data_IF_901575345852
#
_entry.id   IF_901575345852
#
_cell.length_a   1.000
_cell.length_b   1.000
_cell.length_c   1.000
_cell.angle_alpha   90.00
_cell.angle_beta   90.00
_cell.angle_gamma   90.00
#
_symmetry.space_group_name_H-M   'P 1'
#
loop_
_entity.id
_entity.type
_entity.pdbx_description
1 polymer ?
#
# COMPACT_ATOMS: atom_id res chain seq x y z
N UNK A 1 -36.58 -3.88 27.36
CA UNK A 1 -37.69 -3.75 26.14
C UNK A 1 -37.03 -2.62 25.53
N UNK A 2 -36.46 -2.05 25.04
CA UNK A 2 -36.41 -1.18 23.83
C UNK A 2 -36.37 -1.17 22.19
N UNK A 3 -37.72 -0.75 21.67
CA UNK A 3 -37.87 -0.80 20.63
C UNK A 3 -36.98 -0.01 19.73
N UNK A 4 -36.30 -0.04 18.93
CA UNK A 4 -35.41 0.70 17.66
C UNK A 4 -36.55 1.10 16.90
N UNK A 5 -37.22 1.96 16.83
CA UNK A 5 -37.72 2.14 15.59
C UNK A 5 -37.31 2.08 14.70
N UNK A 6 -36.64 1.20 13.51
CA UNK A 6 -36.18 1.46 11.62
C UNK A 6 -38.06 1.84 11.58
N UNK A 7 -38.45 2.87 10.94
CA UNK A 7 -39.19 3.02 10.46
C UNK A 7 -39.09 3.06 8.82
N UNK A 8 -40.04 2.43 8.50
CA UNK A 8 -40.16 2.21 6.37
C UNK A 8 -39.39 3.20 5.53
N UNK A 9 -39.15 4.22 5.92
CA UNK A 9 -38.44 5.48 5.09
C UNK A 9 -37.57 5.79 4.93
N UNK A 10 -36.39 5.08 5.55
CA UNK A 10 -35.09 5.38 5.70
C UNK A 10 -34.40 4.45 4.79
N UNK A 11 -34.69 3.49 4.18
CA UNK A 11 -34.07 2.11 3.48
C UNK A 11 -34.38 3.04 1.82
N UNK A 12 -35.95 3.50 1.45
CA UNK A 12 -35.55 4.67 0.54
C UNK A 12 -34.87 5.67 -0.13
N UNK A 13 -34.80 6.17 1.00
CA UNK A 13 -33.93 7.75 1.17
C UNK A 13 -32.21 7.20 1.33
N UNK A 14 -31.54 6.14 1.90
CA UNK A 14 -30.59 5.64 1.96
C UNK A 14 -30.10 5.12 0.35
N UNK A 15 -30.73 5.04 -0.66
CA UNK A 15 -30.11 5.16 -1.85
C UNK A 15 -30.38 5.44 -3.02
N UNK A 16 -30.42 6.87 -2.77
CA UNK A 16 -30.19 8.07 -3.46
C UNK A 16 -28.91 8.99 -3.42
N UNK A 17 -28.10 8.36 -2.34
CA UNK A 17 -27.15 9.27 -2.47
C UNK A 17 -25.93 8.59 -2.13
N UNK A 18 -25.80 7.40 -2.57
CA UNK A 18 -24.40 6.87 -2.80
C UNK A 18 -24.02 6.62 -4.24
N UNK A 19 -25.59 6.37 -5.27
CA UNK A 19 -25.42 6.37 -6.63
C UNK A 19 -24.36 7.35 -7.22
N UNK A 20 -24.01 8.34 -6.81
CA UNK A 20 -23.59 9.49 -7.50
C UNK A 20 -22.22 9.55 -7.08
N UNK A 21 -21.21 8.87 -7.25
CA UNK A 21 -19.53 8.85 -7.39
C UNK A 21 -19.21 8.36 -8.33
N UNK A 22 -20.32 7.66 -9.28
CA UNK A 22 -19.84 7.01 -10.53
C UNK A 22 -19.71 7.80 -11.57
N UNK A 23 -18.48 8.06 -11.82
CA UNK A 23 -17.75 8.75 -13.12
C UNK A 23 -18.71 8.02 -14.20
N UNK A 24 -20.01 8.56 -14.98
CA UNK A 24 -21.00 7.80 -15.71
C UNK A 24 -20.58 7.66 -17.14
N UNK A 25 -19.97 6.81 -17.87
CA UNK A 25 -19.67 6.52 -19.57
C UNK A 25 -20.76 5.26 -19.90
N UNK A 26 -21.63 5.82 -20.51
CA UNK A 26 -22.45 5.08 -21.51
C UNK A 26 -21.75 4.27 -22.18
N UNK A 27 -22.24 2.85 -21.98
CA UNK A 27 -21.71 1.40 -22.93
C UNK A 27 -21.51 1.48 -24.17
N UNK A 28 -20.74 0.80 -24.71
CA UNK A 28 -20.73 -0.24 -25.66
C UNK A 28 -19.77 -1.41 -25.37
N UNK A 29 -19.44 -2.34 -24.29
CA UNK A 29 -18.74 -3.78 -24.56
C UNK A 29 -19.65 -4.60 -23.56
N UNK A 30 -19.91 -5.99 -24.49
CA UNK A 30 -20.54 -6.70 -23.47
C UNK A 30 -19.67 -7.31 -22.69
N UNK A 31 -20.26 -7.23 -21.69
CA UNK A 31 -19.80 -7.37 -20.19
C UNK A 31 -19.37 -8.74 -20.04
N UNK A 32 -18.07 -9.41 -20.05
CA UNK A 32 -17.84 -10.96 -19.85
C UNK A 32 -18.52 -11.60 -18.57
N UNK A 33 -18.80 -12.83 -19.17
CA UNK A 33 -19.62 -13.70 -18.00
C UNK A 33 -18.47 -13.57 -16.70
N UNK A 34 -19.11 -14.25 -15.49
CA UNK A 34 -18.31 -13.38 -14.16
C UNK A 34 -17.22 -15.02 -14.02
N UNK A 35 -17.77 -16.34 -14.65
CA UNK A 35 -17.16 -17.39 -14.65
C UNK A 35 -15.35 -17.21 -15.49
N UNK A 36 -15.94 -16.13 -16.33
CA UNK A 36 -14.90 -15.81 -17.35
C UNK A 36 -13.35 -15.22 -16.33
N UNK A 37 -13.84 -14.03 -15.72
CA UNK A 37 -13.24 -13.26 -14.55
C UNK A 37 -12.92 -13.90 -13.37
N UNK A 38 -13.66 -14.61 -12.43
CA UNK A 38 -13.53 -15.43 -11.43
C UNK A 38 -12.74 -16.83 -11.63
N UNK A 39 -11.43 -17.02 -11.06
CA UNK A 39 -11.22 -18.77 -10.84
C UNK A 39 -11.96 -19.81 -10.83
N UNK A 40 -11.77 -21.07 -11.13
CA UNK A 40 -11.89 -22.00 -11.01
C UNK A 40 -12.58 -22.72 -10.17
N UNK A 41 -13.97 -23.03 -9.80
CA UNK A 41 -14.45 -23.62 -8.84
C UNK A 41 -13.57 -23.95 -7.56
N UNK A 42 -13.30 -24.99 -7.52
CA UNK A 42 -11.40 -25.60 -6.83
C UNK A 42 -10.71 -24.08 -6.15
N UNK A 43 -10.68 -23.29 -7.14
CA UNK A 43 -9.94 -22.47 -6.34
C UNK A 43 -11.03 -21.30 -5.39
N UNK A 44 -12.20 -21.02 -5.85
CA UNK A 44 -13.16 -20.35 -4.85
C UNK A 44 -13.37 -21.45 -3.63
N UNK A 45 -13.67 -23.04 -4.07
CA UNK A 45 -13.62 -23.11 -2.83
C UNK A 45 -12.79 -23.25 -1.89
N UNK A 46 -11.77 -23.37 -2.16
CA UNK A 46 -10.40 -23.20 -1.15
C UNK A 46 -10.33 -22.45 -0.62
N UNK A 47 -10.11 -20.79 -1.31
CA UNK A 47 -10.68 -19.70 -0.82
C UNK A 47 -11.56 -19.23 0.25
N UNK A 48 -12.85 -19.81 -0.30
CA UNK A 48 -13.76 -19.65 1.27
C UNK A 48 -13.72 -20.58 2.35
N UNK A 49 -12.55 -21.71 2.24
CA UNK A 49 -12.60 -22.34 3.10
C UNK A 49 -11.61 -21.68 4.03
N UNK A 50 -10.81 -21.35 3.28
CA UNK A 50 -9.34 -20.85 4.31
C UNK A 50 -9.63 -19.22 4.71
N UNK A 51 -10.83 -18.76 4.65
CA UNK A 51 -11.26 -17.75 5.23
C UNK A 51 -13.29 -18.33 5.81
N UNK A 52 -12.63 -19.71 6.81
CA UNK A 52 -13.77 -19.81 7.38
C UNK A 52 -15.27 -19.56 6.83
N UNK A 53 -15.65 -19.37 5.31
CA UNK A 53 -16.67 -18.63 5.29
C UNK A 53 -17.60 -20.09 5.65
N UNK A 54 -18.72 -19.33 6.01
CA UNK A 54 -20.41 -20.06 6.13
C UNK A 54 -20.81 -19.86 4.99
N UNK A 55 -20.45 -19.56 3.66
CA UNK A 55 -20.97 -20.16 2.63
C UNK A 55 -20.00 -20.93 1.68
N UNK A 56 -20.72 -21.90 1.13
CA UNK A 56 -20.59 -23.10 0.24
C UNK A 56 -20.47 -22.34 -1.35
N UNK A 57 -19.54 -22.26 -2.14
CA UNK A 57 -20.08 -22.21 -3.53
C UNK A 57 -20.93 -22.12 -4.13
N UNK A 58 -22.24 -23.08 -3.93
CA UNK A 58 -23.10 -23.31 -4.29
C UNK A 58 -24.40 -22.26 -4.05
N UNK A 59 -23.79 -21.26 -2.87
CA UNK A 59 -24.54 -20.29 -2.86
C UNK A 59 -23.83 -18.72 -2.34
N UNK A 60 -22.74 -18.82 -2.32
CA UNK A 60 -21.86 -17.44 -2.62
C UNK A 60 -21.68 -17.45 -4.41
N UNK A 61 -21.97 -18.39 -5.03
CA UNK A 61 -21.69 -18.01 -6.67
C UNK A 61 -23.47 -17.15 -7.05
N UNK A 62 -24.25 -17.49 -6.36
CA UNK A 62 -25.79 -16.64 -7.13
C UNK A 62 -25.55 -15.28 -6.21
N UNK A 63 -24.77 -15.08 -4.84
CA UNK A 63 -24.42 -13.79 -4.70
C UNK A 63 -24.01 -12.88 -5.71
N UNK A 64 -22.23 -13.32 -6.13
CA UNK A 64 -21.91 -12.81 -6.61
C UNK A 64 -22.36 -12.87 -8.21
N UNK A 65 -23.10 -13.70 -8.72
CA UNK A 65 -23.54 -12.93 -9.56
C UNK A 65 -24.85 -12.56 -10.18
N UNK A 66 -25.81 -12.77 -8.90
CA UNK A 66 -26.31 -11.40 -8.84
C UNK A 66 -26.65 -10.21 -8.63
N UNK A 67 -25.05 -9.84 -8.21
CA UNK A 67 -24.70 -7.83 -8.12
C UNK A 67 -23.45 -7.48 -9.23
N UNK A 68 -23.12 -8.67 -9.92
CA UNK A 68 -22.20 -8.23 -10.84
C UNK A 68 -23.09 -8.38 -12.22
N UNK A 69 -24.59 -9.05 -12.26
CA UNK A 69 -25.26 -8.72 -13.71
C UNK A 69 -26.08 -7.33 -13.57
N UNK A 70 -26.37 -7.16 -12.70
CA UNK A 70 -26.94 -5.57 -12.00
C UNK A 70 -25.93 -4.43 -11.67
N UNK A 71 -24.46 -4.28 -11.65
CA UNK A 71 -23.65 -3.28 -11.59
C UNK A 71 -24.33 -1.99 -12.62
N UNK A 72 -24.97 -2.47 -13.31
CA UNK A 72 -25.52 -1.23 -13.90
C UNK A 72 -26.76 -0.63 -13.30
N UNK A 73 -27.32 -1.30 -12.93
CA UNK A 73 -28.69 -0.89 -12.02
C UNK A 73 -28.50 -1.65 -10.71
N UNK A 74 -27.53 -1.14 -10.19
CA UNK A 74 -27.70 -1.41 -8.58
C UNK A 74 -29.20 -1.27 -7.89
N UNK A 75 -30.12 -0.58 -8.49
CA UNK A 75 -31.10 -0.71 -7.87
C UNK A 75 -32.14 -1.91 -7.63
N UNK A 76 -31.95 -3.30 -8.78
CA UNK A 76 -32.59 -4.07 -9.19
C UNK A 76 -31.60 -5.37 -8.43
N UNK A 77 -30.54 -4.88 -7.52
CA UNK A 77 -30.19 -6.35 -6.73
C UNK A 77 -31.12 -6.68 -5.92
N UNK A 78 -31.15 -7.97 -5.98
CA UNK A 78 -32.17 -8.69 -4.96
C UNK A 78 -31.70 -10.10 -4.36
N UNK A 79 -31.26 -10.09 -3.13
CA UNK A 79 -29.64 -10.63 -2.53
C UNK A 79 -30.90 -11.88 -2.02
N UNK A 80 -30.41 -13.06 -2.20
CA UNK A 80 -30.93 -14.10 -1.37
C UNK A 80 -31.24 -14.07 0.08
N UNK A 81 -32.25 -14.66 0.30
CA UNK A 81 -32.56 -14.11 1.80
C UNK A 81 -31.70 -14.60 2.70
N UNK A 82 -30.81 -15.50 2.57
CA UNK A 82 -30.09 -16.35 3.76
C UNK A 82 -28.47 -15.34 3.62
N UNK A 83 -28.57 -13.77 2.48
CA UNK A 83 -27.24 -13.56 2.82
C UNK A 83 -27.19 -12.56 4.18
N UNK A 84 -26.00 -12.36 4.36
CA UNK A 84 -25.56 -11.61 5.67
C UNK A 84 -24.64 -10.55 5.35
N UNK A 85 -24.86 -9.28 5.67
CA UNK A 85 -23.65 -8.25 5.61
C UNK A 85 -22.24 -9.35 5.82
N UNK A 86 -21.68 -9.57 6.56
CA UNK A 86 -20.30 -9.60 6.93
C UNK A 86 -20.14 -10.83 5.74
N UNK A 87 -20.93 -11.64 5.02
CA UNK A 87 -20.73 -12.73 3.95
C UNK A 87 -20.53 -12.12 2.68
N UNK A 88 -20.64 -10.65 2.41
CA UNK A 88 -20.62 -9.83 1.11
C UNK A 88 -19.26 -9.41 1.16
N UNK A 89 -18.62 -8.84 3.00
CA UNK A 89 -17.43 -7.94 2.90
C UNK A 89 -16.41 -9.44 2.93
N UNK A 90 -17.01 -10.77 3.42
CA UNK A 90 -16.17 -12.01 2.76
C UNK A 90 -16.01 -12.10 2.00
N UNK A 91 -17.21 -11.79 1.26
CA UNK A 91 -16.52 -12.37 -0.65
C UNK A 91 -15.73 -11.29 -1.08
N UNK A 92 -15.78 -9.79 -0.68
CA UNK A 92 -15.08 -9.20 -1.14
C UNK A 92 -13.59 -9.47 -1.14
N UNK A 93 -13.25 -9.44 0.48
CA UNK A 93 -12.02 -9.90 0.77
C UNK A 93 -10.96 -11.07 0.03
N UNK A 94 -12.00 -11.90 -0.55
CA UNK A 94 -11.71 -12.91 -1.36
C UNK A 94 -11.67 -11.93 -2.47
N UNK A 95 -12.25 -11.81 -2.85
CA UNK A 95 -12.13 -11.05 -4.91
C UNK A 95 -10.83 -10.16 -4.82
N UNK A 96 -10.69 -9.34 -3.57
CA UNK A 96 -9.63 -8.61 -3.38
C UNK A 96 -7.96 -9.46 -3.54
N UNK A 97 -7.71 -10.40 -2.52
CA UNK A 97 -6.89 -11.62 -2.57
C UNK A 97 -6.39 -12.61 -3.76
N UNK A 98 -7.44 -12.71 -4.52
CA UNK A 98 -7.41 -13.21 -6.16
C UNK A 98 -6.86 -11.86 -7.20
N UNK A 99 -7.21 -10.48 -6.44
CA UNK A 99 -6.47 -9.79 -7.86
C UNK A 99 -5.11 -9.06 -7.29
N UNK A 100 -4.93 -9.16 -5.87
CA UNK A 100 -3.78 -9.36 -5.19
C UNK A 100 -2.89 -10.29 -6.07
N UNK A 101 -2.86 -11.39 -5.60
CA UNK A 101 -2.18 -13.10 -6.11
C UNK A 101 -2.04 -12.83 -7.86
N UNK A 102 -3.04 -12.64 -8.75
CA UNK A 102 -2.99 -12.10 -9.62
C UNK A 102 -2.40 -11.48 -10.61
N UNK A 103 -1.95 -10.34 -9.66
CA UNK A 103 -1.42 -9.16 -9.87
C UNK A 103 -2.27 -8.30 -11.54
N UNK A 104 -3.73 -9.15 -11.72
CA UNK A 104 -4.59 -8.39 -12.67
C UNK A 104 -5.47 -7.40 -12.49
N UNK A 105 -5.50 -6.08 -13.12
CA UNK A 105 -6.27 -5.19 -12.93
C UNK A 105 -7.27 -5.35 -13.85
N UNK A 106 -8.88 -6.31 -13.46
CA UNK A 106 -9.96 -6.26 -13.95
C UNK A 106 -11.04 -5.31 -13.89
N UNK A 107 -11.04 -4.49 -14.51
CA UNK A 107 -12.04 -3.21 -14.06
C UNK A 107 -13.56 -3.57 -13.37
N UNK A 108 -14.51 -4.94 -13.88
CA UNK A 108 -15.43 -5.15 -13.79
C UNK A 108 -15.46 -5.98 -11.94
N UNK A 109 -13.97 -6.38 -12.02
CA UNK A 109 -14.01 -7.36 -10.53
C UNK A 109 -13.72 -6.31 -9.62
N UNK A 110 -13.21 -4.90 -9.96
CA UNK A 110 -13.08 -3.92 -8.85
C UNK A 110 -14.53 -3.16 -8.87
N UNK A 111 -14.95 -3.17 -9.80
CA UNK A 111 -17.25 -3.03 -9.27
C UNK A 111 -17.27 -3.43 -8.77
N UNK A 112 -17.52 -4.74 -8.87
CA UNK A 112 -18.09 -5.79 -8.10
C UNK A 112 -17.55 -5.67 -6.23
N UNK A 113 -16.34 -5.97 -6.01
CA UNK A 113 -15.30 -5.55 -4.61
C UNK A 113 -16.35 -4.13 -3.98
N UNK A 114 -16.30 -3.33 -4.56
CA UNK A 114 -17.07 -1.83 -4.58
C UNK A 114 -18.34 -2.14 -4.28
N UNK A 115 -19.10 -2.43 -5.34
CA UNK A 115 -21.23 -2.95 -4.80
C UNK A 115 -20.91 -4.01 -4.08
N UNK A 116 -20.14 -4.90 -3.93
CA UNK A 116 -20.31 -6.10 -2.52
C UNK A 116 -20.35 -4.85 -1.13
N UNK A 117 -19.49 -3.67 -1.13
CA UNK A 117 -19.24 -3.10 0.09
C UNK A 117 -20.62 -1.88 0.25
N UNK A 118 -20.98 -1.82 -0.37
CA UNK A 118 -22.48 -0.74 -1.02
C UNK A 118 -23.73 -1.74 -0.27
N UNK A 119 -23.77 -3.04 -0.67
CA UNK A 119 -24.66 -3.80 -0.30
C UNK A 119 -24.91 -4.51 1.06
N UNK A 120 -23.05 -4.48 1.32
CA UNK A 120 -23.14 -4.37 2.90
C UNK A 120 -23.47 -3.81 4.04
N UNK A 121 -23.10 -2.49 3.12
CA UNK A 121 -23.48 -1.16 4.10
C UNK A 121 -24.90 -0.85 4.35
N UNK A 122 -25.67 -1.30 3.38
CA UNK A 122 -27.10 -1.06 3.20
C UNK A 122 -27.84 -2.32 4.47
N UNK A 123 -27.23 -3.34 3.90
CA UNK A 123 -27.60 -4.66 5.32
C UNK A 123 -26.97 -4.24 6.35
N UNK A 124 -26.39 -3.36 6.50
CA UNK A 124 -26.00 -2.78 8.17
C UNK A 124 -24.58 -3.04 8.82
N UNK A 125 -23.92 -3.31 7.66
CA UNK A 125 -22.18 -3.69 8.26
C UNK A 125 -21.59 -2.49 8.70
N UNK A 126 -20.62 -1.98 9.81
CA UNK A 126 -20.41 -0.94 10.46
C UNK A 126 -18.97 -1.24 9.39
N UNK A 127 -18.18 -2.25 9.32
CA UNK A 127 -16.95 -1.95 8.52
C UNK A 127 -17.37 -0.65 7.24
N UNK A 128 -18.31 -1.47 6.63
CA UNK A 128 -18.74 -1.29 5.07
C UNK A 128 -19.12 0.49 5.23
N UNK A 129 -19.99 0.39 6.15
CA UNK A 129 -20.54 2.21 6.50
C UNK A 129 -18.98 2.76 7.01
N UNK A 130 -17.75 2.65 7.80
CA UNK A 130 -16.67 3.07 8.08
C UNK A 130 -16.33 3.98 7.00
N UNK A 131 -15.82 2.58 5.82
CA UNK A 131 -15.08 2.58 4.67
C UNK A 131 -15.69 3.39 4.00
N UNK A 132 -17.44 3.33 3.47
CA UNK A 132 -18.02 3.86 2.38
C UNK A 132 -17.83 5.99 3.00
N UNK A 133 -18.20 6.08 4.34
CA UNK A 133 -18.16 7.36 5.06
C UNK A 133 -17.05 8.06 5.01
N UNK A 134 -15.68 7.83 5.14
CA UNK A 134 -14.10 7.70 4.69
C UNK A 134 -14.27 8.10 3.75
N UNK A 135 -14.42 7.42 2.24
CA UNK A 135 -14.35 7.43 0.70
C UNK A 135 -15.13 8.83 0.73
N UNK A 136 -16.42 8.86 1.21
CA UNK A 136 -16.96 10.07 0.66
C UNK A 136 -16.35 11.63 1.55
N UNK A 137 -15.84 11.19 2.94
CA UNK A 137 -15.18 12.70 3.21
C UNK A 137 -14.28 12.56 2.38
N UNK A 138 -13.51 11.94 2.09
CA UNK A 138 -11.69 11.74 1.18
C UNK A 138 -11.98 12.80 -0.15
N UNK A 139 -12.94 12.45 -1.14
CA UNK A 139 -13.45 13.06 -1.72
C UNK A 139 -13.76 13.86 -2.01
N UNK A 140 -13.79 14.92 -3.55
CA UNK A 140 -13.77 16.38 -3.42
C UNK A 140 -15.17 16.77 -4.28
N UNK A 141 -15.62 16.03 -4.68
CA UNK A 141 -16.72 15.24 -5.68
C UNK A 141 -17.82 14.54 -4.91
N UNK A 142 -18.24 14.75 -3.09
CA UNK A 142 -18.93 14.54 -2.59
C UNK A 142 -19.99 15.92 -2.38
N UNK A 143 -20.96 15.61 -2.21
CA UNK A 143 -21.89 16.57 -2.06
C UNK A 143 -22.13 17.42 -1.02
N UNK A 144 -22.30 18.27 -0.15
CA UNK A 144 -22.57 19.27 1.23
C UNK A 144 -23.34 18.05 2.08
N UNK A 145 -24.63 17.62 1.63
CA UNK A 145 -25.39 16.82 2.58
C UNK A 145 -24.80 15.54 2.87
N UNK A 146 -24.09 15.15 1.73
CA UNK A 146 -23.50 13.61 1.62
C UNK A 146 -22.39 13.93 2.64
N UNK A 147 -21.74 14.64 2.76
CA UNK A 147 -19.96 15.18 3.49
C UNK A 147 -20.80 15.30 4.85
N UNK A 148 -21.63 15.83 5.40
CA UNK A 148 -22.59 15.95 6.75
C UNK A 148 -22.82 14.71 7.19
N UNK A 149 -23.56 13.53 6.59
CA UNK A 149 -24.20 13.04 6.64
C UNK A 149 -22.99 11.39 7.20
N UNK A 150 -21.91 11.56 5.50
CA UNK A 150 -20.42 10.52 6.49
C UNK A 150 -19.63 11.05 7.57
N UNK A 151 -20.20 12.30 7.80
CA UNK A 151 -19.45 12.38 9.46
C UNK A 151 -20.01 12.34 10.03
N UNK A 152 -21.58 11.88 10.08
CA UNK A 152 -22.51 11.79 11.56
C UNK A 152 -22.65 10.45 11.74
N UNK A 153 -22.48 9.66 10.04
CA UNK A 153 -22.18 8.39 10.74
C UNK A 153 -20.54 7.65 11.13
N UNK A 154 -19.50 8.60 10.89
CA UNK A 154 -18.17 8.68 11.46
C UNK A 154 -18.51 8.48 12.90
N UNK A 155 -18.80 9.69 13.24
CA UNK A 155 -19.23 9.90 14.57
C UNK A 155 -19.89 8.94 15.56
N UNK A 156 -21.27 8.54 15.21
CA UNK A 156 -21.81 7.30 15.10
C UNK A 156 -20.74 6.12 15.94
N UNK A 157 -20.34 5.61 14.56
CA UNK A 157 -19.35 4.81 14.85
C UNK A 157 -17.75 5.14 16.16
N UNK A 158 -17.65 5.86 16.26
CA UNK A 158 -16.57 6.43 17.07
C UNK A 158 -17.25 6.11 18.52
N UNK A 159 -18.58 7.04 19.06
CA UNK A 159 -19.27 6.84 20.06
C UNK A 159 -19.70 4.95 20.14
N UNK A 160 -19.69 4.28 19.19
CA UNK A 160 -19.54 3.08 19.61
C UNK A 160 -18.24 2.15 19.83
N UNK A 161 -17.09 2.89 19.14
CA UNK A 161 -15.53 2.50 19.33
C UNK A 161 -15.66 1.30 18.40
N UNK A 162 -16.06 1.62 17.36
CA UNK A 162 -15.88 0.73 16.52
C UNK A 162 -14.26 0.67 15.76
N UNK A 163 -13.73 -0.32 16.13
CA UNK A 163 -12.24 -0.37 15.72
C UNK A 163 -11.84 0.01 14.61
N UNK A 164 -12.35 0.03 13.35
CA UNK A 164 -11.97 0.19 11.85
C UNK A 164 -11.86 1.92 11.69
N UNK A 165 -12.75 2.80 12.47
CA UNK A 165 -12.82 4.22 12.31
C UNK A 165 -11.83 4.53 13.07
N UNK A 166 -11.22 4.08 13.80
CA UNK A 166 -10.39 4.35 14.11
C UNK A 166 -9.10 4.31 13.24
N UNK A 167 -8.71 3.33 12.59
CA UNK A 167 -7.63 2.96 11.84
C UNK A 167 -7.77 4.02 10.74
N UNK A 168 -9.00 3.80 10.15
CA UNK A 168 -9.20 4.81 8.84
C UNK A 168 -9.09 6.21 9.16
N UNK A 169 -9.17 6.74 10.41
CA UNK A 169 -9.49 8.31 10.78
C UNK A 169 -7.89 8.48 10.80
N UNK A 170 -6.94 7.51 11.35
CA UNK A 170 -5.58 7.70 11.57
C UNK A 170 -4.82 7.90 9.48
N UNK A 171 -5.54 6.82 9.11
CA UNK A 171 -5.00 6.52 7.74
C UNK A 171 -5.12 8.50 7.16
N UNK A 172 -6.48 8.65 7.14
CA UNK A 172 -6.88 10.15 6.63
C UNK A 172 -6.29 10.80 7.15
N UNK A 173 -6.09 11.15 8.06
CA UNK A 173 -5.29 12.30 8.89
C UNK A 173 -3.68 12.04 8.56
N UNK A 174 -3.60 10.88 8.41
CA UNK A 174 -2.08 11.27 7.68
C UNK A 174 -1.73 11.16 6.17
N UNK A 175 -3.01 11.54 5.18
CA UNK A 175 -3.11 11.22 4.16
C UNK A 175 -2.76 13.20 4.05
N UNK A 176 -3.74 14.07 4.96
CA UNK A 176 -3.64 15.29 5.20
C UNK A 176 -2.66 15.73 6.18
N UNK A 177 -1.55 15.52 6.21
CA UNK A 177 -0.10 15.83 7.05
C UNK A 177 -0.03 15.80 8.19
N UNK A 178 -1.73 15.50 9.27
CA UNK A 178 -1.85 15.38 10.39
C UNK A 178 -1.45 14.07 11.38
N UNK A 179 0.38 14.53 11.46
CA UNK A 179 0.72 13.11 11.37
C UNK A 179 0.31 13.06 12.81
N UNK A 180 0.80 13.69 13.70
CA UNK A 180 0.36 13.54 15.40
C UNK A 180 -1.02 12.67 15.35
N UNK A 181 -2.02 13.52 14.50
CA UNK A 181 -3.18 12.89 15.03
C UNK A 181 -3.91 11.60 14.73
N UNK A 182 -3.04 11.16 13.47
CA UNK A 182 -2.75 10.08 12.92
C UNK A 182 -2.23 8.98 14.10
N UNK A 183 -1.33 9.38 14.66
CA UNK A 183 -0.81 8.36 15.17
C UNK A 183 -1.65 7.89 17.17
N UNK A 184 -2.63 9.21 17.41
CA UNK A 184 -3.51 9.28 18.27
C UNK A 184 -4.69 8.10 18.03
N UNK A 185 -5.19 8.23 16.70
CA UNK A 185 -6.13 7.43 16.35
C UNK A 185 -5.65 6.10 16.02
N UNK A 186 -4.21 5.77 15.69
CA UNK A 186 -3.72 4.45 15.25
C UNK A 186 -3.62 3.72 16.83
N UNK A 187 -3.37 4.98 17.69
CA UNK A 187 -3.43 4.27 19.03
C UNK A 187 -4.65 3.86 19.11
N UNK A 188 -5.65 4.67 19.55
CA UNK A 188 -7.17 4.10 19.96
C UNK A 188 -7.39 2.89 19.22
N UNK A 189 -7.34 2.23 18.02
CA UNK A 189 -6.98 1.58 17.34
C UNK A 189 -6.67 0.13 17.98
N UNK A 190 -5.20 0.47 18.71
CA UNK A 190 -4.78 -0.96 19.19
C UNK A 190 -5.19 -0.91 20.73
N UNK A 191 -5.39 -0.23 21.21
CA UNK A 191 -6.55 -0.13 22.46
C UNK A 191 -7.25 -1.36 22.11
N UNK A 192 -8.64 -0.92 21.20
CA UNK A 192 -9.43 -1.86 21.14
C UNK A 192 -9.14 -3.29 20.25
N UNK A 193 -7.88 -3.41 19.23
CA UNK A 193 -7.79 -4.10 18.72
C UNK A 193 -6.26 -4.32 18.45
N UNK A 194 -5.27 -4.94 19.11
CA UNK A 194 -3.83 -5.44 18.52
C UNK A 194 -3.12 -6.97 18.14
N UNK A 195 -4.03 -7.62 18.34
CA UNK A 195 -3.60 -9.33 17.66
C UNK A 195 -4.03 -9.62 16.67
N UNK A 196 -4.69 -8.23 15.60
CA UNK A 196 -5.26 -9.13 14.12
C UNK A 196 -3.76 -8.22 12.82
N UNK A 197 -4.75 -8.74 12.00
CA UNK A 197 -4.03 -8.60 10.73
C UNK A 197 -4.18 -7.08 10.61
N UNK A 198 -5.11 -6.60 11.11
CA UNK A 198 -5.64 -5.03 11.23
C UNK A 198 -4.55 -4.11 11.60
N UNK A 199 -4.20 -4.83 12.87
CA UNK A 199 -3.36 -4.40 13.83
C UNK A 199 -2.00 -4.54 13.54
N UNK A 200 -1.41 -5.39 12.45
CA UNK A 200 -0.13 -5.23 11.66
C UNK A 200 -0.10 -4.14 10.88
N UNK A 201 -1.16 -3.52 10.16
CA UNK A 201 -0.96 -2.88 9.52
C UNK A 201 -0.72 -0.89 10.26
N UNK A 202 -1.54 -1.10 11.27
CA UNK A 202 -1.43 -0.14 12.04
C UNK A 202 -0.20 -0.05 13.08
N UNK A 203 0.57 -0.78 13.47
CA UNK A 203 1.90 -1.19 13.48
C UNK A 203 2.57 -0.47 12.74
N UNK A 204 2.90 -1.20 11.46
CA UNK A 204 3.50 -0.51 10.74
C UNK A 204 3.32 1.00 10.45
N UNK A 205 2.41 1.43 10.33
CA UNK A 205 2.11 3.12 10.45
C UNK A 205 2.55 4.08 11.05
N UNK A 206 2.50 3.09 12.64
CA UNK A 206 3.33 3.86 13.92
C UNK A 206 4.53 4.51 13.56
N UNK A 207 4.77 2.84 13.25
CA UNK A 207 6.70 2.44 13.22
C UNK A 207 6.99 3.73 12.24
N UNK A 208 6.21 3.88 11.36
CA UNK A 208 6.78 4.98 9.87
C UNK A 208 6.58 6.53 10.67
N UNK A 209 5.74 6.84 11.72
CA UNK A 209 5.29 7.71 12.30
C UNK A 209 6.45 8.29 13.31
N UNK A 210 6.98 7.08 13.92
CA UNK A 210 7.92 7.30 15.12
C UNK A 210 9.33 7.63 14.06
N UNK A 211 9.12 7.08 13.20
CA UNK A 211 10.95 6.74 12.31
C UNK A 211 10.82 8.38 11.72
N UNK A 212 10.14 9.08 11.26
CA UNK A 212 9.97 9.91 10.19
C UNK A 212 9.20 11.25 11.22
N UNK A 213 8.84 11.21 11.55
CA UNK A 213 7.69 12.16 12.12
C UNK A 213 7.58 12.53 13.20
N UNK A 214 7.50 11.76 14.48
CA UNK A 214 8.13 12.43 15.28
C UNK A 214 8.81 13.43 16.34
N UNK A 215 8.30 14.74 16.32
CA UNK A 215 9.23 15.33 17.08
C UNK A 215 9.83 15.54 18.51
N UNK A 216 10.36 16.80 18.92
CA UNK A 216 11.57 17.01 18.11
C UNK A 216 12.78 16.35 17.19
N UNK A 217 12.80 15.02 17.50
CA UNK A 217 13.60 13.56 16.71
C UNK A 217 12.60 12.20 16.78
N UNK A 218 12.65 11.78 16.08
CA UNK A 218 12.53 10.20 15.70
C UNK A 218 13.03 9.62 17.14
N UNK A 219 12.10 8.57 17.16
CA UNK A 219 11.88 6.98 18.18
C UNK A 219 11.79 6.41 17.84
N UNK A 220 13.56 5.90 17.51
CA UNK A 220 13.71 4.48 16.75
C UNK A 220 13.52 2.95 17.53
N UNK A 221 13.69 3.29 19.07
CA UNK A 221 13.38 1.68 19.65
C UNK A 221 11.90 1.77 19.27
N UNK A 222 10.96 2.98 19.65
CA UNK A 222 9.65 2.80 19.29
C UNK A 222 8.83 2.35 17.93
N UNK A 223 9.84 2.79 17.05
CA UNK A 223 9.99 2.21 15.58
C UNK A 223 10.00 0.87 15.25
N UNK A 224 11.18 0.54 16.17
CA UNK A 224 11.60 -0.72 15.66
C UNK A 224 10.64 -1.64 16.32
N UNK A 225 9.73 -1.47 17.64
CA UNK A 225 9.13 -2.39 18.50
C UNK A 225 7.90 -2.70 17.69
N UNK A 226 7.23 -1.40 16.74
CA UNK A 226 6.28 -1.39 16.02
C UNK A 226 6.28 -2.13 14.60
N UNK A 227 7.69 -2.02 13.94
CA UNK A 227 7.54 -2.43 13.53
C UNK A 227 8.18 -4.85 13.38
N UNK A 228 8.40 -4.67 14.57
CA UNK A 228 8.69 -6.17 14.73
C UNK A 228 7.07 -6.43 15.27
N UNK A 229 6.03 -5.80 16.03
CA UNK A 229 5.28 -6.41 16.21
C UNK A 229 4.16 -6.43 15.06
N UNK A 230 4.58 -5.49 13.68
CA UNK A 230 3.92 -5.25 12.39
C UNK A 230 4.22 -6.73 11.97
N UNK A 231 5.70 -7.43 11.76
CA UNK A 231 5.99 -8.84 10.97
C UNK A 231 5.50 -9.95 11.68
N UNK A 232 5.25 -10.02 13.37
CA UNK A 232 4.98 -10.86 14.45
C UNK A 232 2.87 -11.09 13.76
N UNK A 233 2.37 -10.22 13.88
CA UNK A 233 0.81 -10.07 13.32
C UNK A 233 0.42 -10.14 11.59
N UNK A 234 1.46 -9.44 10.94
CA UNK A 234 1.28 -9.46 9.53
C UNK A 234 1.11 -10.10 8.82
N UNK A 235 0.32 -10.76 7.74
CA UNK A 235 0.51 -11.48 6.58
C UNK A 235 1.34 -10.24 5.19
N UNK A 236 2.21 -11.26 4.62
CA UNK A 236 3.03 -10.71 3.84
C UNK A 236 2.57 -9.79 2.73
N UNK A 237 2.50 -8.72 2.64
CA UNK A 237 1.44 -7.64 1.97
C UNK A 237 2.57 -6.58 1.80
N UNK A 238 1.58 -5.41 1.30
CA UNK A 238 3.22 -4.17 0.82
C UNK A 238 2.99 -3.09 2.38
N UNK A 239 2.41 -3.45 3.57
CA UNK A 239 2.85 -2.88 4.49
C UNK A 239 4.09 -3.58 5.36
N UNK A 240 4.02 -5.28 5.59
CA UNK A 240 5.03 -5.83 5.96
C UNK A 240 6.35 -5.78 5.48
N UNK A 241 5.62 -5.69 4.38
CA UNK A 241 6.83 -5.51 3.17
C UNK A 241 7.96 -4.35 3.23
N UNK A 242 6.75 -2.85 3.98
CA UNK A 242 7.77 -2.06 4.17
C UNK A 242 8.22 -2.27 5.56
N UNK A 243 7.51 -2.71 6.34
CA UNK A 243 8.16 -3.30 7.88
C UNK A 243 9.33 -3.51 7.78
N UNK A 244 9.97 -4.86 7.14
CA UNK A 244 10.83 -5.16 6.29
C UNK A 244 11.99 -4.40 6.05
N UNK A 245 11.53 -3.66 5.22
CA UNK A 245 12.81 -2.63 4.63
C UNK A 245 13.47 -1.95 6.13
N UNK A 246 11.99 -1.16 6.67
CA UNK A 246 12.75 -0.49 7.89
C UNK A 246 13.34 -0.86 9.40
N UNK A 247 12.89 -2.62 9.31
CA UNK A 247 13.70 -3.10 10.30
C UNK A 247 14.99 -3.48 9.29
N UNK A 248 15.28 -3.68 8.18
CA UNK A 248 16.49 -3.58 7.65
C UNK A 248 17.45 -2.63 8.12
N UNK A 249 17.07 -1.16 7.69
CA UNK A 249 17.83 -0.14 7.94
C UNK A 249 18.20 -0.15 9.46
N UNK A 250 17.21 -0.25 10.15
CA UNK A 250 17.38 -0.30 12.41
C UNK A 250 18.34 -1.07 12.53
N UNK A 251 18.51 -2.27 11.33
CA UNK A 251 19.65 -3.53 11.90
C UNK A 251 20.93 -3.36 11.24
N UNK A 252 20.79 -2.62 10.29
CA UNK A 252 22.29 -2.19 9.66
C UNK A 252 23.51 -2.44 10.23
N UNK A 253 23.70 -1.03 11.59
CA UNK A 253 24.90 -1.22 12.26
C UNK A 253 24.80 -2.32 13.32
N UNK A 254 23.80 -2.81 13.93
CA UNK A 254 23.69 -3.30 15.27
C UNK A 254 23.70 -5.23 15.26
N UNK A 255 22.86 -5.63 13.94
CA UNK A 255 22.98 -6.47 13.66
C UNK A 255 22.84 -7.18 12.12
N UNK A 256 24.09 -6.70 11.56
CA UNK A 256 23.85 -6.69 9.47
C UNK A 256 22.95 -8.41 8.96
N UNK A 257 23.25 -9.35 9.95
CA UNK A 257 23.09 -10.72 9.50
C UNK A 257 21.75 -10.60 9.31
N UNK A 258 20.86 -9.82 10.51
CA UNK A 258 19.33 -10.05 10.68
C UNK A 258 19.03 -8.77 9.67
N UNK A 259 19.93 -7.82 9.59
CA UNK A 259 19.30 -6.44 8.64
C UNK A 259 19.34 -7.01 7.03
N UNK A 260 20.24 -8.06 6.37
CA UNK A 260 20.20 -8.82 5.37
C UNK A 260 18.72 -9.67 5.70
N UNK A 261 18.44 -10.18 6.20
CA UNK A 261 17.39 -11.05 6.35
C UNK A 261 16.45 -10.23 5.87
N UNK A 262 15.66 -9.38 6.55
CA UNK A 262 14.77 -8.19 6.69
C UNK A 262 14.66 -7.29 5.26
N UNK A 263 15.77 -7.40 4.14
CA UNK A 263 16.37 -6.92 3.51
C UNK A 263 15.91 -7.58 1.88
N UNK A 264 16.32 -9.08 2.26
CA UNK A 264 16.14 -9.82 1.18
C UNK A 264 14.56 -10.31 1.38
N UNK A 265 13.75 -9.86 2.06
CA UNK A 265 12.11 -10.54 2.39
C UNK A 265 11.79 -9.25 1.68
N UNK A 266 12.45 -7.90 1.89
CA UNK A 266 11.80 -6.66 1.17
C UNK A 266 12.03 -6.82 -0.27
N UNK A 267 13.71 -6.87 -0.79
CA UNK A 267 13.76 -7.19 -2.37
C UNK A 267 13.14 -8.18 -2.86
N UNK A 268 12.80 -9.43 -2.77
CA UNK A 268 11.98 -10.46 -3.25
C UNK A 268 10.77 -10.21 -3.69
N UNK A 269 10.19 -9.25 -2.89
CA UNK A 269 8.60 -8.42 -2.64
C UNK A 269 8.88 -7.37 -4.05
N UNK A 270 10.18 -7.06 -4.47
CA UNK A 270 9.95 -6.02 -5.53
C UNK A 270 10.24 -4.58 -4.85
N UNK A 271 9.83 -4.54 -3.65
CA UNK A 271 10.33 -3.54 -2.88
C UNK A 271 11.97 -2.53 -3.44
N UNK A 272 11.58 -1.76 -4.48
CA UNK A 272 13.00 -1.08 -5.14
C UNK A 272 13.87 -0.50 -4.36
N UNK A 273 13.44 0.08 -2.93
CA UNK A 273 14.13 0.71 -1.80
C UNK A 273 14.84 -0.09 -1.49
N UNK A 274 14.94 -1.62 -1.52
CA UNK A 274 15.65 -2.25 -0.69
C UNK A 274 17.03 -2.58 -1.19
N UNK A 275 16.71 -2.99 -2.84
CA UNK A 275 17.85 -3.30 -3.46
C UNK A 275 19.61 -2.87 -3.52
N UNK A 276 19.54 -1.29 -3.40
CA UNK A 276 20.97 -0.32 -3.58
C UNK A 276 20.74 -0.75 -1.62
N UNK A 277 20.60 -0.94 -0.85
CA UNK A 277 20.73 -0.87 0.84
C UNK A 277 21.27 -2.27 1.33
N UNK A 278 20.98 -4.09 0.04
CA UNK A 278 20.67 -5.22 -0.03
C UNK A 278 22.52 -5.45 -0.45
N UNK A 279 22.13 -4.68 -1.56
CA UNK A 279 24.24 -4.72 -2.74
C UNK A 279 24.67 -3.94 -1.87
N UNK A 280 24.71 -2.47 -1.32
CA UNK A 280 25.76 -1.75 -0.73
C UNK A 280 26.13 -3.13 1.14
N UNK A 281 25.37 -3.59 1.55
CA UNK A 281 25.60 -4.90 2.59
C UNK A 281 26.28 -5.44 2.29
N UNK A 282 26.01 -6.05 1.35
CA UNK A 282 26.60 -7.14 0.82
C UNK A 282 28.12 -7.13 0.04
N UNK A 283 28.30 -5.78 -0.64
CA UNK A 283 29.59 -5.18 -1.23
C UNK A 283 30.23 -5.12 0.57
N UNK A 284 29.91 -3.98 1.70
CA UNK A 284 30.74 -3.14 2.53
C UNK A 284 30.71 -4.20 3.59
N UNK A 285 30.07 -4.82 3.97
CA UNK A 285 29.67 -5.75 5.11
C UNK A 285 29.93 -7.61 5.09
N UNK A 286 29.92 -7.95 4.05
CA UNK A 286 30.01 -9.31 3.81
C UNK A 286 30.73 -9.77 2.27
N UNK A 287 31.90 -8.64 1.87
CA UNK A 287 32.67 -8.64 0.97
C UNK A 287 31.84 -9.55 -0.15
N UNK A 288 30.85 -10.00 -0.36
CA UNK A 288 30.53 -10.68 -1.31
C UNK A 288 30.04 -9.80 -2.71
N UNK A 289 30.92 -9.51 -3.33
CA UNK A 289 31.11 -8.75 -4.35
C UNK A 289 30.01 -8.88 -5.79
N UNK A 290 30.15 -10.28 -5.86
CA UNK A 290 29.71 -11.38 -6.81
C UNK A 290 27.93 -10.95 -6.60
N UNK A 291 27.43 -11.24 -5.15
CA UNK A 291 25.71 -10.85 -4.87
C UNK A 291 25.60 -9.32 -5.25
N UNK A 292 26.63 -8.23 -4.70
CA UNK A 292 26.34 -7.06 -4.48
C UNK A 292 25.94 -6.30 -5.96
N UNK A 293 26.95 -6.94 -7.11
CA UNK A 293 26.44 -6.88 -8.34
C UNK A 293 25.37 -7.27 -9.40
N UNK A 294 24.89 -8.41 -8.47
CA UNK A 294 23.31 -8.59 -9.14
C UNK A 294 22.29 -8.25 -8.58
N UNK A 295 22.39 -7.43 -7.00
CA UNK A 295 21.34 -6.80 -6.61
C UNK A 295 21.33 -5.15 -7.60
N UNK A 296 22.61 -5.01 -7.62
CA UNK A 296 22.80 -3.43 -8.22
C UNK A 296 22.81 -3.50 -9.77
N UNK A 297 22.69 -4.59 -10.41
CA UNK A 297 22.18 -4.68 -11.60
C UNK A 297 20.68 -4.97 -11.31
N UNK A 298 19.90 -5.33 -11.04
CA UNK A 298 18.48 -4.98 -10.45
C UNK A 298 17.94 -3.81 -10.42
N UNK A 299 18.88 -3.11 -9.76
CA UNK A 299 17.91 -1.98 -8.79
C UNK A 299 18.42 -0.60 -10.24
N UNK A 300 18.85 -0.82 -11.10
CA UNK A 300 19.09 -0.28 -12.02
C UNK A 300 18.80 -0.52 -13.49
N UNK A 301 18.36 -1.85 -13.70
CA UNK A 301 17.10 -2.59 -14.25
C UNK A 301 15.25 -1.96 -14.18
N UNK A 302 15.37 -2.10 -12.93
CA UNK A 302 14.19 -2.17 -12.18
C UNK A 302 13.47 -0.27 -12.07
N UNK A 303 14.73 0.71 -12.14
CA UNK A 303 14.09 2.13 -11.42
C UNK A 303 15.10 3.36 -12.37
N UNK A 304 16.42 2.52 -12.76
CA UNK A 304 17.60 3.49 -13.28
C UNK A 304 18.56 4.13 -12.26
N UNK A 305 18.00 3.32 -10.95
CA UNK A 305 18.17 3.85 -9.68
C UNK A 305 20.16 4.66 -9.61
N UNK A 306 20.30 5.46 -9.11
CA UNK A 306 21.57 6.43 -8.94
C UNK A 306 22.69 5.61 -8.14
N UNK A 307 21.79 5.16 -6.89
CA UNK A 307 22.62 5.01 -5.65
C UNK A 307 23.17 3.20 -6.29
N UNK A 308 21.91 2.37 -7.32
CA UNK A 308 22.75 1.09 -7.71
C UNK A 308 23.44 1.46 -8.67
N UNK A 309 23.87 2.40 -9.84
CA UNK A 309 24.71 2.66 -10.43
C UNK A 309 26.28 2.72 -9.59
N UNK A 310 26.04 3.81 -8.83
CA UNK A 310 27.45 4.08 -7.40
C UNK A 310 27.85 2.45 -7.33
N UNK A 311 27.05 1.69 -6.81
CA UNK A 311 27.54 0.51 -6.52
C UNK A 311 28.00 -0.32 -7.58
N UNK A 312 27.55 -0.24 -8.49
CA UNK A 312 28.18 -1.37 -9.61
C UNK A 312 29.51 -0.64 -9.81
N UNK A 313 29.70 0.57 -9.82
CA UNK A 313 30.99 1.31 -10.02
C UNK A 313 31.90 0.83 -8.92
N UNK A 314 31.66 0.86 -7.55
CA UNK A 314 32.68 0.71 -6.62
C UNK A 314 32.83 -0.80 -6.41
N UNK A 315 31.92 -1.85 -6.84
CA UNK A 315 31.95 -3.35 -6.93
C UNK A 315 33.04 -3.64 -8.35
N UNK A 316 32.79 -2.92 -9.70
CA UNK A 316 33.70 -3.05 -10.40
C UNK A 316 35.47 -2.55 -10.09
N UNK A 317 35.27 -1.55 -9.52
CA UNK A 317 36.64 -1.14 -9.03
C UNK A 317 37.28 -2.48 -7.68
N UNK A 318 36.64 -2.63 -7.20
CA UNK A 318 37.05 -3.84 -6.11
C UNK A 318 37.39 -4.81 -6.57
N UNK A 319 36.71 -5.55 -8.25
CA UNK A 319 36.88 -6.75 -8.76
C UNK A 319 38.19 -6.26 -9.89
N UNK A 320 38.52 -4.70 -9.82
CA UNK A 320 39.78 -4.72 -10.73
C UNK A 320 39.44 -4.62 -12.49
N UNK A 321 37.78 -4.26 -12.19
CA UNK A 321 37.46 -4.53 -14.15
C UNK A 321 37.25 -2.75 -14.57
N UNK A 322 38.34 -2.32 -15.00
CA UNK A 322 38.67 -1.00 -15.05
C UNK A 322 37.97 -0.20 -16.16
N UNK A 323 37.51 -1.60 -17.48
CA UNK A 323 37.00 -1.12 -18.36
C UNK A 323 35.29 -1.00 -18.47
N UNK A 324 34.44 -1.47 -16.99
CA UNK A 324 33.51 -1.79 -16.92
C UNK A 324 33.37 -0.54 -15.95
N UNK A 325 34.12 -0.15 -15.22
CA UNK A 325 33.89 1.10 -14.45
C UNK A 325 33.67 2.45 -15.03
N UNK A 326 35.06 2.31 -16.12
CA UNK A 326 35.18 3.80 -16.86
C UNK A 326 33.37 3.86 -17.46
N UNK A 327 33.04 2.61 -17.97
CA UNK A 327 31.34 2.70 -18.71
C UNK A 327 30.21 3.03 -17.87
N UNK A 328 30.29 2.67 -16.65
CA UNK A 328 29.64 3.29 -15.41
C UNK A 328 29.81 4.67 -15.00
N UNK A 329 31.00 5.07 -15.21
CA UNK A 329 31.55 6.59 -14.70
C UNK A 329 30.84 7.45 -15.70
N UNK A 330 31.42 7.06 -17.31
CA UNK A 330 30.82 8.20 -17.92
C UNK A 330 29.84 7.77 -17.99
N UNK A 331 28.29 7.48 -17.87
CA UNK A 331 26.96 7.38 -17.72
C UNK A 331 26.95 8.28 -16.54
N UNK A 332 27.56 8.23 -15.13
CA UNK A 332 27.64 8.89 -14.09
C UNK A 332 27.69 10.46 -14.63
N UNK A 333 29.26 10.80 -14.85
CA UNK A 333 29.23 12.10 -15.37
C UNK A 333 27.82 12.48 -16.60
N UNK A 334 27.29 11.87 -17.06
CA UNK A 334 26.62 12.18 -18.25
C UNK A 334 25.06 12.61 -17.81
N UNK A 335 24.82 11.66 -16.48
CA UNK A 335 23.53 11.49 -15.33
C UNK A 335 23.99 13.08 -14.78
N UNK A 336 25.13 13.64 -14.00
CA UNK A 336 25.47 14.76 -13.53
C UNK A 336 25.33 16.25 -14.51
N UNK A 337 25.61 15.76 -15.41
CA UNK A 337 25.91 17.26 -16.36
C UNK A 337 24.28 17.52 -17.33
N UNK A 338 23.61 16.48 -17.35
CA UNK A 338 21.82 16.60 -17.35
C UNK A 338 20.99 17.14 -15.70
N UNK A 339 21.42 16.66 -15.24
CA UNK A 339 20.83 17.32 -13.75
C UNK A 339 21.10 18.65 -13.60
N UNK A 340 22.70 19.07 -13.70
CA UNK A 340 23.33 20.12 -13.86
C UNK A 340 22.56 21.21 -14.44
N UNK A 341 22.45 21.08 -15.87
CA UNK A 341 21.77 21.76 -16.59
C UNK A 341 20.40 22.11 -16.20
N UNK A 342 19.76 20.79 -15.98
CA UNK A 342 17.93 21.04 -15.27
C UNK A 342 17.90 22.36 -14.66
N UNK A 343 18.55 21.81 -13.15
CA UNK A 343 19.29 22.81 -12.14
C UNK A 343 19.20 24.21 -12.53
N UNK A 344 19.91 24.17 -13.61
CA UNK A 344 21.00 26.13 -13.93
C UNK A 344 19.69 26.59 -14.60
N UNK A 345 18.37 25.79 -15.68
CA UNK A 345 17.28 26.73 -16.00
C UNK A 345 16.25 26.82 -15.26
N UNK A 346 16.63 26.34 -13.75
CA UNK A 346 15.41 26.32 -12.75
C UNK A 346 14.53 25.04 -12.22
N UNK A 347 15.16 24.85 -11.15
CA UNK A 347 13.89 24.02 -10.63
C UNK A 347 12.54 23.94 -10.85
N UNK A 348 11.84 25.33 -11.43
CA UNK A 348 10.17 25.43 -11.47
C UNK A 348 9.83 24.57 -12.59
N UNK A 349 10.96 24.05 -13.41
CA UNK A 349 10.84 23.39 -14.73
C UNK A 349 10.52 22.02 -14.60
N UNK A 350 10.43 21.51 -13.26
CA UNK A 350 10.64 20.18 -12.81
C UNK A 350 9.69 20.26 -11.98
N UNK A 351 8.68 19.30 -13.19
CA UNK A 351 7.18 18.82 -11.96
C UNK A 351 7.23 18.46 -10.41
N UNK A 352 6.70 19.23 -9.73
CA UNK A 352 6.78 18.84 -7.81
C UNK A 352 7.35 17.79 -7.48
N UNK A 353 6.85 16.84 -7.98
CA UNK A 353 6.91 14.98 -7.77
C UNK A 353 8.45 14.37 -7.99
N UNK A 354 8.89 14.89 -8.56
CA UNK A 354 10.72 14.89 -9.45
C UNK A 354 11.28 15.81 -8.54
N UNK A 355 11.19 16.88 -7.82
CA UNK A 355 12.08 17.88 -7.22
C UNK A 355 12.81 17.32 -6.31
N UNK A 356 12.47 16.48 -5.33
CA UNK A 356 12.99 15.79 -4.59
C UNK A 356 14.02 14.52 -4.73
N UNK A 357 13.35 13.96 -6.00
CA UNK A 357 14.26 12.69 -6.20
C UNK A 357 15.18 13.63 -7.37
N UNK A 358 15.17 14.48 -8.04
CA UNK A 358 16.41 15.18 -8.81
C UNK A 358 17.34 16.05 -7.63
N UNK A 359 16.61 17.04 -6.07
CA UNK A 359 17.89 16.73 -5.23
C UNK A 359 18.58 16.05 -4.74
N UNK A 360 18.01 15.09 -3.89
CA UNK A 360 18.15 13.74 -3.46
C UNK A 360 19.74 13.22 -4.52
N UNK A 361 19.66 13.02 -5.83
CA UNK A 361 20.11 12.70 -6.91
C UNK A 361 21.66 13.19 -7.15
N UNK A 362 20.96 14.97 -6.85
CA UNK A 362 21.93 15.81 -6.88
C UNK A 362 23.49 15.32 -6.13
N UNK A 363 22.74 15.63 -4.68
CA UNK A 363 23.56 15.23 -3.15
C UNK A 363 24.51 13.86 -3.39
N UNK A 364 23.67 12.81 -3.48
CA UNK A 364 24.06 12.04 -3.98
C UNK A 364 25.81 11.63 -5.19
N UNK A 365 24.70 12.31 -6.09
CA UNK A 365 26.19 12.50 -7.68
C UNK A 365 27.57 13.28 -7.13
N UNK A 366 27.05 14.15 -6.45
CA UNK A 366 28.52 15.50 -5.70
C UNK A 366 28.92 14.86 -4.96
N UNK A 367 28.15 14.12 -3.56
CA UNK A 367 28.68 13.09 -2.72
C UNK A 367 29.89 11.95 -3.75
N UNK A 368 29.55 11.68 -4.56
CA UNK A 368 29.68 10.20 -5.14
C UNK A 368 31.31 10.93 -5.64
N UNK A 369 31.38 11.97 -6.64
CA UNK A 369 32.40 12.51 -7.16
C UNK A 369 33.31 13.10 -6.00
N UNK A 370 33.28 13.57 -5.00
CA UNK A 370 34.03 13.67 -4.16
C UNK A 370 34.50 12.60 -3.06
N UNK A 371 34.00 11.97 -3.00
CA UNK A 371 34.43 10.97 -1.97
C UNK A 371 35.20 9.86 -3.07
N UNK A 372 35.00 9.76 -4.15
CA UNK A 372 35.78 8.51 -5.35
C UNK A 372 36.62 9.22 -5.91
N UNK A 373 37.23 10.24 -5.70
CA UNK A 373 38.23 11.15 -6.32
C UNK A 373 39.70 10.53 -6.61
N UNK A 374 40.19 9.43 -5.55
CA UNK A 374 41.54 8.36 -5.86
C UNK A 374 41.00 7.44 -6.81
N UNK A 375 40.02 6.94 -6.30
CA UNK A 375 39.50 5.75 -7.62
C UNK A 375 38.96 6.13 -9.00
N UNK A 376 39.02 7.42 -9.11
CA UNK A 376 38.37 7.86 -10.34
C UNK A 376 39.77 8.02 -10.97
N UNK A 377 40.92 9.00 -10.10
CA UNK A 377 42.34 9.06 -10.84
C UNK A 377 42.85 7.34 -11.47
N UNK A 378 43.11 6.67 -10.69
CA UNK A 378 43.50 5.46 -10.39
C UNK A 378 42.61 4.78 -11.52
N UNK A 379 41.71 5.11 -12.10
CA UNK A 379 40.94 4.41 -13.32
C UNK A 379 41.77 5.25 -14.68
N UNK A 380 41.92 6.40 -14.70
CA UNK A 380 42.87 7.41 -15.73
C UNK A 380 44.35 6.56 -15.69
#
# INVERSE_FOLDING_TARGET
MVQLRFGPSAATFKREMLTRVAVRFQLTAVRPALESIVPKKKTINRLLFDNDSRLAYKKAMPILTTIYTNLDTPDQIRLPTYTKHDDLMMLRSILHDLRSVTNSINKNLVELENELVEQAAELGNSDAIAMLAFEAVASKDTSKEDYEYANNLIRELTEQQHPLVFKLAGDFAFTKSFHEQAAQYWQQFLELESDTILASHVYSNLGVYYYHYLRPRPNLTEAKLCFEKSVHFGQLDSHIVKAHYYLGQLYSITDPVLSRYHLEISASKGLQESLPSLGFMELNVFNNVSKALEWFKLGVEANSDVSCLIGQFDAHVRVGSSAKALKILTNLRGLKDKLERIIAKGMDNVPPSYRDLAASNQVLLSTFFATRSDAIEKLH
#
